data_IF_049675929570
#
_entry.id   IF_049675929570
#
_cell.length_a   1.000
_cell.length_b   1.000
_cell.length_c   1.000
_cell.angle_alpha   90.00
_cell.angle_beta   90.00
_cell.angle_gamma   90.00
#
_symmetry.space_group_name_H-M   'P 1'
#
loop_
_entity.id
_entity.type
_entity.pdbx_description
1 polymer ?
#
# COMPACT_ATOMS: atom_id res chain seq x y z
N UNK A 1 -54.54 -55.61 12.61
CA UNK A 1 -54.60 -53.96 12.84
C UNK A 1 -52.96 -53.65 13.06
N UNK A 2 -52.01 -53.54 12.35
CA UNK A 2 -50.71 -53.10 12.08
C UNK A 2 -50.84 -51.06 12.06
N UNK A 3 -50.70 -50.81 12.97
CA UNK A 3 -50.11 -49.42 13.44
C UNK A 3 -48.98 -48.74 12.21
N UNK A 4 -48.51 -48.28 11.44
CA UNK A 4 -47.29 -47.83 10.99
C UNK A 4 -47.49 -46.42 11.66
N UNK A 5 -46.05 -46.25 12.60
CA UNK A 5 -45.38 -44.95 13.38
C UNK A 5 -44.74 -44.80 12.09
N UNK A 6 -44.80 -43.47 11.40
CA UNK A 6 -43.92 -42.51 10.43
C UNK A 6 -43.39 -41.63 11.15
N UNK A 7 -41.70 -41.80 11.42
CA UNK A 7 -41.25 -40.77 12.31
C UNK A 7 -41.24 -39.44 11.05
N UNK A 8 -41.95 -38.36 11.88
CA UNK A 8 -41.93 -37.05 11.47
C UNK A 8 -40.36 -35.93 11.32
N UNK A 9 -39.64 -36.19 10.59
CA UNK A 9 -38.40 -35.40 10.55
C UNK A 9 -38.12 -34.38 10.88
N UNK A 10 -38.40 -33.69 11.95
CA UNK A 10 -38.38 -31.96 11.76
C UNK A 10 -36.66 -31.79 11.21
N UNK A 11 -36.99 -30.88 10.32
CA UNK A 11 -36.13 -29.70 10.10
C UNK A 11 -36.24 -28.37 11.08
N UNK A 12 -34.69 -29.14 11.84
CA UNK A 12 -34.67 -27.84 12.16
C UNK A 12 -34.06 -27.04 11.07
N UNK A 13 -34.48 -25.77 11.61
CA UNK A 13 -33.94 -24.21 10.89
C UNK A 13 -32.82 -24.32 11.00
N UNK A 14 -31.80 -23.91 9.88
CA UNK A 14 -30.54 -24.10 9.97
C UNK A 14 -30.11 -22.16 10.32
N UNK A 15 -30.14 -22.18 11.03
CA UNK A 15 -29.22 -20.84 11.30
C UNK A 15 -28.28 -20.72 10.15
N UNK A 16 -28.05 -19.55 9.36
CA UNK A 16 -27.42 -18.92 8.79
C UNK A 16 -26.04 -19.28 9.64
N UNK A 17 -24.98 -19.71 8.67
CA UNK A 17 -23.62 -19.73 9.54
C UNK A 17 -22.88 -18.30 8.99
N UNK A 18 -22.70 -17.16 9.89
CA UNK A 18 -22.12 -16.03 9.19
C UNK A 18 -20.97 -16.28 8.06
N UNK A 19 -21.07 -15.47 7.32
CA UNK A 19 -19.97 -15.59 6.16
C UNK A 19 -18.90 -15.09 6.33
N UNK A 20 -17.82 -16.68 6.30
CA UNK A 20 -16.26 -16.51 7.30
C UNK A 20 -15.71 -15.43 6.90
N UNK A 21 -15.77 -14.54 5.64
CA UNK A 21 -15.05 -13.57 5.58
C UNK A 21 -15.46 -12.30 6.16
N UNK A 22 -17.01 -12.16 6.65
CA UNK A 22 -17.27 -10.63 6.93
C UNK A 22 -16.96 -11.22 8.93
N UNK A 23 -17.01 -12.76 9.54
CA UNK A 23 -16.38 -12.66 10.07
C UNK A 23 -15.45 -12.24 10.73
N UNK A 24 -14.18 -12.70 10.04
CA UNK A 24 -13.05 -12.66 9.99
C UNK A 24 -12.12 -11.13 9.77
N UNK A 25 -13.20 -10.18 8.60
CA UNK A 25 -13.42 -8.99 8.77
C UNK A 25 -13.77 -7.84 10.13
N UNK A 26 -14.87 -8.48 11.10
CA UNK A 26 -15.07 -7.92 11.98
C UNK A 26 -14.17 -8.24 13.52
N UNK A 27 -13.51 -9.48 13.68
CA UNK A 27 -12.52 -9.69 13.98
C UNK A 27 -11.18 -8.53 13.65
N UNK A 28 -11.15 -8.46 12.56
CA UNK A 28 -9.61 -7.47 12.42
C UNK A 28 -9.94 -6.27 12.23
N UNK A 29 -11.53 -5.59 12.32
CA UNK A 29 -11.37 -4.04 12.91
C UNK A 29 -11.36 -3.74 14.06
N UNK A 30 -11.60 -4.79 14.98
CA UNK A 30 -11.73 -4.81 16.45
C UNK A 30 -9.85 -4.89 16.61
N UNK A 31 -9.09 -5.76 16.50
CA UNK A 31 -7.85 -5.94 16.18
C UNK A 31 -6.95 -4.66 16.04
N UNK A 32 -7.78 -3.77 14.45
CA UNK A 32 -6.68 -2.49 14.53
C UNK A 32 -7.30 -1.62 15.21
N UNK A 33 -8.50 -1.35 15.68
CA UNK A 33 -9.08 -0.40 17.07
C UNK A 33 -8.12 -0.72 18.04
N UNK A 34 -8.17 -2.12 18.59
CA UNK A 34 -7.06 -1.86 19.83
C UNK A 34 -5.87 -1.61 19.58
N UNK A 35 -5.04 -2.01 18.23
CA UNK A 35 -3.79 -1.89 18.14
C UNK A 35 -3.28 -0.04 18.00
N UNK A 36 -4.45 0.70 17.44
CA UNK A 36 -4.32 2.09 17.63
C UNK A 36 -4.91 2.84 18.84
N UNK A 37 -5.42 1.75 19.36
CA UNK A 37 -5.50 2.34 21.17
C UNK A 37 -4.57 2.18 22.08
N UNK A 38 -4.13 1.41 21.91
CA UNK A 38 -2.66 0.65 22.77
C UNK A 38 -1.85 1.18 23.35
N UNK A 39 -1.61 1.72 24.60
CA UNK A 39 -0.94 1.99 25.18
C UNK A 39 0.86 2.00 25.14
N UNK A 40 1.10 0.64 25.03
CA UNK A 40 2.89 0.62 24.92
C UNK A 40 2.83 -0.04 23.87
N UNK A 41 4.03 -0.22 23.09
CA UNK A 41 5.09 -0.80 21.93
C UNK A 41 4.62 -2.22 21.92
N UNK A 42 4.61 -2.70 22.98
CA UNK A 42 4.71 -4.41 23.46
C UNK A 42 3.55 -4.17 23.15
N UNK A 43 2.23 -4.12 23.49
CA UNK A 43 1.15 -4.56 23.49
C UNK A 43 0.10 -4.25 21.89
N UNK A 44 1.02 -3.11 21.23
CA UNK A 44 0.89 -2.78 19.50
C UNK A 44 1.64 -4.32 18.91
N UNK A 45 2.69 -4.83 19.30
CA UNK A 45 3.31 -5.42 18.52
C UNK A 45 2.58 -6.84 18.75
N UNK A 46 2.09 -7.18 19.69
CA UNK A 46 1.56 -8.58 20.33
C UNK A 46 -0.15 -8.75 19.14
N UNK A 47 -0.86 -7.30 19.66
CA UNK A 47 -1.97 -7.04 18.56
C UNK A 47 -1.83 -7.27 16.78
N UNK A 48 -0.55 -6.78 16.78
CA UNK A 48 -0.10 -7.02 15.05
C UNK A 48 0.32 -8.26 14.91
N UNK A 49 0.90 -9.17 15.87
CA UNK A 49 1.01 -10.65 15.48
C UNK A 49 -0.04 -11.48 14.78
N UNK A 50 -1.17 -10.72 15.93
CA UNK A 50 -2.67 -11.76 15.99
C UNK A 50 -3.46 -10.86 14.42
N UNK A 51 -2.92 -9.64 14.28
CA UNK A 51 -3.87 -9.52 12.91
C UNK A 51 -2.96 -9.88 11.58
N UNK A 52 -1.26 -9.70 11.92
CA UNK A 52 -0.85 -11.00 10.73
C UNK A 52 -1.33 -12.58 10.71
N UNK A 53 -1.45 -12.69 11.49
CA UNK A 53 -2.13 -14.08 11.55
C UNK A 53 -3.47 -14.24 10.98
N UNK A 54 -4.47 -13.44 10.98
CA UNK A 54 -5.66 -13.35 10.72
C UNK A 54 -5.59 -13.36 9.31
N UNK A 55 -5.21 -11.68 8.80
CA UNK A 55 -4.76 -11.19 7.53
C UNK A 55 -4.26 -12.62 6.73
N UNK A 56 -3.29 -12.97 6.75
CA UNK A 56 -2.61 -14.10 6.20
C UNK A 56 -3.76 -15.40 5.57
N UNK A 57 -3.88 -15.50 7.01
CA UNK A 57 -5.74 -16.87 6.73
C UNK A 57 -6.56 -16.30 5.63
N UNK A 58 -7.14 -15.14 6.05
CA UNK A 58 -8.09 -14.52 4.86
C UNK A 58 -7.81 -14.42 3.86
N UNK A 59 -6.80 -13.43 3.47
CA UNK A 59 -6.82 -13.57 2.55
C UNK A 59 -6.33 -14.62 1.52
N UNK A 60 -5.60 -15.70 2.04
CA UNK A 60 -5.28 -17.00 1.21
C UNK A 60 -6.67 -17.53 0.81
N UNK A 61 -7.92 -16.93 1.50
CA UNK A 61 -8.90 -18.17 1.48
C UNK A 61 -9.32 -17.87 0.02
N UNK A 62 -10.60 -18.80 -0.54
CA UNK A 62 -11.27 -18.79 -1.79
C UNK A 62 -12.54 -17.28 -1.67
N UNK A 63 -12.63 -16.69 -2.33
CA UNK A 63 -13.40 -15.54 -2.68
C UNK A 63 -12.71 -14.17 -2.08
N UNK A 64 -11.89 -14.49 -0.93
CA UNK A 64 -11.38 -13.05 -0.83
C UNK A 64 -11.19 -11.81 -1.15
N UNK A 65 -10.09 -12.42 -2.57
CA UNK A 65 -9.41 -11.43 -3.47
C UNK A 65 -10.99 -9.87 -3.73
N UNK A 66 -11.51 -10.92 -3.91
CA UNK A 66 -13.27 -10.14 -4.45
C UNK A 66 -14.22 -9.27 -3.43
N UNK A 67 -13.86 -9.89 -2.49
CA UNK A 67 -14.45 -9.29 -0.73
C UNK A 67 -13.60 -8.06 -0.54
N UNK A 68 -15.11 -6.83 -0.24
CA UNK A 68 -14.52 -5.39 -0.31
C UNK A 68 -13.46 -5.01 0.85
N UNK A 69 -13.74 -5.90 1.74
CA UNK A 69 -12.99 -5.52 3.42
C UNK A 69 -12.92 -3.94 3.59
N UNK A 70 -14.66 -3.18 3.17
CA UNK A 70 -14.82 -1.62 3.73
C UNK A 70 -14.98 -1.25 5.21
N UNK A 71 -14.81 -2.22 6.24
CA UNK A 71 -15.05 -1.92 7.51
C UNK A 71 -13.61 -1.33 8.04
N UNK A 72 -11.97 -1.81 7.31
CA UNK A 72 -10.59 -2.18 7.78
C UNK A 72 -10.01 -0.60 6.96
N UNK A 73 -10.76 0.49 7.70
CA UNK A 73 -10.94 1.83 7.04
C UNK A 73 -9.69 2.40 7.32
N UNK A 74 -8.98 1.70 8.43
CA UNK A 74 -7.75 2.56 9.12
C UNK A 74 -6.14 1.70 8.08
N UNK A 75 -6.49 0.89 6.81
CA UNK A 75 -5.48 0.45 6.15
C UNK A 75 -5.39 0.63 4.84
N UNK A 76 -4.24 0.77 4.26
CA UNK A 76 -4.32 0.80 2.53
C UNK A 76 -5.00 -0.51 2.31
N UNK A 77 -5.28 -0.57 1.37
CA UNK A 77 -6.12 -1.08 0.81
C UNK A 77 -6.62 -1.13 -1.01
N UNK A 78 -5.41 -1.41 -1.63
CA UNK A 78 -5.07 -0.92 -3.35
C UNK A 78 -5.63 -1.83 -3.80
N UNK A 79 -6.36 -2.45 -4.87
CA UNK A 79 -6.43 -3.16 -6.02
C UNK A 79 -5.79 -2.77 -7.25
N UNK A 80 -4.93 -3.56 -7.85
CA UNK A 80 -4.36 -3.11 -9.23
C UNK A 80 -5.12 -3.18 -10.38
N UNK A 81 -4.93 -1.48 -10.63
CA UNK A 81 -6.32 -1.63 -12.42
C UNK A 81 -6.72 -2.86 -12.96
N UNK A 82 -5.59 -4.27 -13.31
CA UNK A 82 -6.00 -5.13 -14.06
C UNK A 82 -6.45 -6.14 -13.36
N UNK A 83 -6.80 -6.31 -11.94
CA UNK A 83 -7.43 -6.96 -11.03
C UNK A 83 -5.93 -8.07 -10.61
N UNK A 84 -4.93 -7.92 -11.12
CA UNK A 84 -3.75 -9.18 -11.01
C UNK A 84 -3.42 -9.47 -9.45
N UNK A 85 -3.40 -8.24 -8.36
CA UNK A 85 -3.19 -7.99 -7.18
C UNK A 85 -3.56 -7.27 -6.62
N UNK A 86 -3.80 -7.32 -5.07
CA UNK A 86 -4.29 -6.76 -4.42
C UNK A 86 -3.03 -6.03 -2.86
N UNK A 87 -3.23 -4.70 -2.48
CA UNK A 87 -2.07 -4.92 -1.47
C UNK A 87 -2.43 -4.21 -0.23
N UNK A 88 -2.75 -4.64 0.73
CA UNK A 88 -2.86 -4.03 1.77
C UNK A 88 -1.67 -4.03 2.26
N UNK A 89 -1.62 -2.73 3.58
CA UNK A 89 -0.83 -1.72 3.96
C UNK A 89 -1.27 -0.73 5.31
N UNK A 90 -0.44 -1.13 6.57
CA UNK A 90 -0.55 -0.46 7.66
C UNK A 90 0.56 -0.02 8.40
N UNK A 91 0.99 0.46 9.01
CA UNK A 91 1.92 1.05 10.20
C UNK A 91 1.60 0.82 11.54
N UNK A 92 2.52 0.38 12.20
CA UNK A 92 2.08 0.79 14.23
C UNK A 92 3.18 1.83 14.42
N UNK A 93 2.38 3.12 15.22
CA UNK A 93 3.15 4.25 15.50
C UNK A 93 3.55 3.34 17.22
N UNK A 94 5.34 3.57 16.77
CA UNK A 94 5.63 3.08 18.17
C UNK A 94 5.90 4.52 19.27
N UNK A 95 6.81 4.42 19.96
CA UNK A 95 7.15 5.40 21.13
C UNK A 95 8.23 6.14 19.96
N UNK A 96 8.32 7.69 20.32
CA UNK A 96 9.66 8.41 19.83
C UNK A 96 9.47 8.52 18.46
N UNK A 97 8.20 8.80 17.73
CA UNK A 97 8.06 8.87 16.31
C UNK A 97 8.10 7.92 15.23
N UNK A 98 8.81 6.92 15.88
CA UNK A 98 9.25 5.62 15.15
C UNK A 98 8.00 4.88 14.60
N UNK A 99 7.55 4.51 13.25
CA UNK A 99 6.93 3.68 12.68
C UNK A 99 6.88 2.14 12.13
N UNK A 100 6.52 1.02 12.29
CA UNK A 100 6.94 0.08 11.74
C UNK A 100 5.61 -0.55 10.77
N UNK A 101 6.03 -0.72 9.59
CA UNK A 101 5.44 -0.95 8.59
C UNK A 101 5.14 -2.53 8.30
N UNK A 102 4.18 -2.85 7.66
CA UNK A 102 3.59 -3.81 7.52
C UNK A 102 2.89 -3.83 6.02
N UNK A 103 3.18 -5.01 5.17
CA UNK A 103 2.30 -5.29 4.01
C UNK A 103 1.81 -6.78 3.38
N UNK A 104 0.76 -6.73 2.88
CA UNK A 104 0.51 -8.14 2.08
C UNK A 104 0.08 -7.97 0.93
N UNK A 105 0.35 -8.38 -0.17
CA UNK A 105 0.25 -8.34 -1.84
C UNK A 105 -0.27 -9.38 -1.84
N UNK A 106 -2.21 -9.98 -2.03
CA UNK A 106 -2.80 -10.72 -2.10
C UNK A 106 -2.86 -10.90 -4.12
N UNK A 107 -2.54 -11.95 -4.54
CA UNK A 107 -2.42 -11.83 -6.35
C UNK A 107 -3.71 -13.21 -6.22
N UNK A 108 -4.68 -12.33 -7.14
CA UNK A 108 -5.60 -13.11 -7.81
C UNK A 108 -5.82 -14.53 -8.26
N UNK A 109 -6.26 -15.36 -7.71
CA UNK A 109 -5.90 -16.85 -7.48
C UNK A 109 -6.45 -17.18 -8.99
N UNK A 110 -7.46 -16.11 -10.20
CA UNK A 110 -8.02 -16.89 -10.98
C UNK A 110 -8.92 -17.74 -10.90
N UNK A 111 -9.03 -18.74 -11.29
CA UNK A 111 -9.19 -20.05 -11.63
C UNK A 111 -8.55 -21.53 -10.39
N UNK A 112 -7.43 -20.63 -9.79
CA UNK A 112 -7.29 -21.71 -8.75
C UNK A 112 -7.61 -21.66 -7.27
N UNK A 113 -8.06 -22.47 -6.53
CA UNK A 113 -8.91 -22.49 -4.79
C UNK A 113 -8.63 -21.49 -4.17
N UNK A 114 -7.15 -20.98 -4.21
CA UNK A 114 -6.78 -19.84 -3.06
C UNK A 114 -5.53 -19.08 -3.76
N UNK A 115 -5.61 -17.88 -3.32
CA UNK A 115 -5.04 -16.78 -3.56
C UNK A 115 -3.54 -17.24 -2.70
N UNK A 116 -2.75 -16.42 -3.77
CA UNK A 116 -1.11 -16.47 -3.13
C UNK A 116 -1.16 -15.44 -2.65
N UNK A 117 -0.37 -15.53 -1.33
CA UNK A 117 0.08 -14.41 -0.46
C UNK A 117 1.40 -14.01 -0.10
N UNK A 118 1.70 -12.94 -0.13
CA UNK A 118 2.75 -12.13 -0.26
C UNK A 118 3.28 -11.05 0.99
N UNK A 119 3.91 -11.44 2.49
CA UNK A 119 4.28 -10.30 3.78
C UNK A 119 5.55 -9.60 3.22
N UNK A 120 4.98 -8.80 3.23
CA UNK A 120 6.24 -7.40 3.37
C UNK A 120 6.56 -7.02 4.85
N UNK A 121 7.75 -7.46 4.44
CA UNK A 121 8.73 -7.66 5.74
C UNK A 121 9.35 -6.22 6.03
N UNK A 122 9.09 -5.08 6.53
CA UNK A 122 9.80 -4.17 6.96
C UNK A 122 10.98 -3.96 7.60
N UNK A 123 11.87 -3.25 6.85
CA UNK A 123 13.28 -3.06 7.17
C UNK A 123 13.47 -1.44 7.48
N UNK A 124 12.84 -0.75 8.18
CA UNK A 124 13.55 0.19 8.93
C UNK A 124 14.89 0.82 8.94
N UNK A 125 15.46 0.04 9.25
CA UNK A 125 16.96 0.32 9.80
C UNK A 125 17.96 0.76 8.82
N UNK A 126 17.59 0.20 7.68
CA UNK A 126 18.28 0.22 5.94
C UNK A 126 17.26 0.73 5.22
N UNK A 127 16.41 1.63 5.63
CA UNK A 127 15.40 2.30 4.79
C UNK A 127 16.02 3.09 3.46
N UNK A 128 17.30 4.30 3.83
CA UNK A 128 18.38 5.17 3.19
C UNK A 128 18.62 3.81 2.11
N UNK A 129 19.02 3.05 2.31
CA UNK A 129 19.98 2.24 1.23
C UNK A 129 18.64 1.70 0.53
N UNK A 130 17.64 0.94 1.25
CA UNK A 130 16.72 0.23 0.13
C UNK A 130 15.68 1.17 -0.51
N UNK A 131 15.81 3.00 -0.25
CA UNK A 131 14.93 3.79 -1.14
C UNK A 131 15.54 3.68 -2.67
N UNK A 132 17.17 3.43 -2.47
CA UNK A 132 17.73 3.61 -3.90
C UNK A 132 17.88 2.20 -4.38
N UNK A 133 17.40 1.37 -4.17
CA UNK A 133 17.64 -0.41 -4.80
C UNK A 133 16.71 -0.71 -4.88
N UNK A 134 16.48 -2.16 -5.81
CA UNK A 134 15.76 -3.04 -5.86
C UNK A 134 15.45 -3.77 -5.16
N UNK A 135 14.69 -4.02 -4.68
CA UNK A 135 13.72 -4.57 -2.84
C UNK A 135 13.08 -5.84 -3.29
N UNK A 136 12.85 -6.89 -2.78
CA UNK A 136 11.89 -8.07 -2.53
C UNK A 136 10.92 -8.00 -1.67
N UNK A 137 9.70 -8.93 -1.15
CA UNK A 137 9.01 -8.48 -0.16
C UNK A 137 9.71 -8.55 1.35
N UNK A 138 10.69 -9.14 1.55
CA UNK A 138 11.32 -9.24 2.42
C UNK A 138 12.67 -8.46 3.00
N UNK A 139 12.75 -7.14 2.03
CA UNK A 139 13.50 -6.07 2.31
C UNK A 139 12.70 -4.75 1.61
N UNK A 140 11.41 -4.90 2.10
CA UNK A 140 10.37 -3.75 1.58
C UNK A 140 10.62 -2.78 2.10
N UNK A 141 10.42 -1.58 1.53
CA UNK A 141 11.10 0.17 2.51
C UNK A 141 10.32 0.27 3.69
N UNK A 142 8.73 -0.87 3.61
CA UNK A 142 7.65 0.09 4.50
C UNK A 142 7.00 1.44 4.01
N UNK A 143 5.63 0.96 3.21
CA UNK A 143 5.48 2.30 2.95
C UNK A 143 3.61 1.78 3.17
N UNK A 144 2.64 3.00 3.26
CA UNK A 144 1.32 2.97 2.92
C UNK A 144 0.83 3.42 1.57
N UNK A 145 0.66 2.48 0.53
CA UNK A 145 -0.08 2.51 -0.27
C UNK A 145 -1.23 3.19 -0.75
N UNK A 146 -1.96 4.01 -1.67
CA UNK A 146 -2.87 4.79 -1.52
C UNK A 146 -3.52 4.50 -3.51
N UNK A 147 -2.51 4.20 -3.76
CA UNK A 147 -2.09 4.48 -5.45
C UNK A 147 -1.53 3.35 -5.69
N UNK A 148 -1.96 2.86 -7.35
CA UNK A 148 -1.63 2.09 -8.14
C UNK A 148 -2.01 2.63 -9.67
N UNK A 149 -0.81 2.47 -10.73
CA UNK A 149 -1.03 2.29 -12.05
C UNK A 149 -0.74 1.36 -12.53
N UNK A 150 -0.49 0.96 -13.76
CA UNK A 150 -0.23 -0.19 -14.60
C UNK A 150 0.54 0.98 -16.01
N UNK A 151 1.50 0.32 -16.09
CA UNK A 151 2.18 0.42 -17.35
C UNK A 151 2.80 -0.07 -17.59
N UNK A 152 3.24 -0.69 -19.35
CA UNK A 152 3.73 -1.31 -20.42
C UNK A 152 5.18 -0.73 -20.57
N UNK A 153 6.08 -1.94 -20.29
CA UNK A 153 7.34 -1.44 -20.89
C UNK A 153 7.93 -2.76 -21.66
N UNK A 154 7.57 -2.53 -22.98
CA UNK A 154 7.81 -3.30 -23.84
C UNK A 154 6.63 -4.64 -23.64
N UNK A 155 7.20 -5.58 -22.97
CA UNK A 155 6.46 -7.21 -22.81
C UNK A 155 6.18 -6.87 -21.14
N UNK A 156 7.15 -6.19 -20.56
CA UNK A 156 6.88 -6.17 -19.38
C UNK A 156 5.86 -5.47 -18.55
N UNK A 157 4.93 -5.47 -17.72
CA UNK A 157 4.01 -5.27 -17.18
C UNK A 157 4.65 -4.85 -15.69
N UNK A 158 4.51 -3.17 -15.37
CA UNK A 158 5.35 -2.09 -14.29
C UNK A 158 4.25 -1.71 -13.35
N UNK A 159 4.00 -1.79 -12.43
CA UNK A 159 2.67 -1.17 -11.47
C UNK A 159 3.56 -0.08 -10.47
N UNK A 160 3.07 0.76 -10.65
CA UNK A 160 3.65 2.27 -10.02
C UNK A 160 2.64 2.28 -8.80
N UNK A 161 3.21 2.63 -7.89
CA UNK A 161 2.62 2.53 -6.20
C UNK A 161 3.14 4.05 -6.10
N UNK A 162 2.16 5.03 -5.39
CA UNK A 162 2.46 6.00 -4.71
C UNK A 162 1.28 5.35 -3.06
N UNK A 163 2.78 5.93 -2.47
CA UNK A 163 2.90 5.67 -1.23
C UNK A 163 3.18 6.74 -0.04
N UNK A 164 3.00 6.60 1.45
CA UNK A 164 2.83 7.79 2.08
C UNK A 164 3.99 6.71 2.96
N UNK A 165 5.41 7.55 3.96
CA UNK A 165 6.18 7.47 4.89
C UNK A 165 6.26 8.45 5.96
N UNK A 166 5.59 7.90 7.35
CA UNK A 166 5.53 8.89 8.18
C UNK A 166 7.75 9.15 8.62
N UNK A 167 7.69 9.87 8.18
CA UNK A 167 9.11 9.97 8.18
C UNK A 167 9.87 10.42 10.03
N UNK A 168 10.03 11.56 10.61
CA UNK A 168 9.80 11.87 12.04
C UNK A 168 9.11 12.74 12.79
N UNK A 169 9.51 13.05 13.45
CA UNK A 169 8.73 13.71 14.05
C UNK A 169 8.56 15.09 13.85
N UNK A 170 9.22 15.41 12.71
CA UNK A 170 9.54 16.58 11.83
C UNK A 170 9.01 16.74 10.45
N UNK A 171 9.16 15.85 9.78
CA UNK A 171 8.29 15.41 7.74
C UNK A 171 8.37 14.66 8.18
N UNK A 172 7.53 14.38 6.62
CA UNK A 172 6.74 12.68 5.99
C UNK A 172 7.45 12.55 4.87
N UNK A 173 6.89 11.68 4.28
CA UNK A 173 8.15 11.37 3.29
C UNK A 173 6.60 10.60 1.92
N UNK A 174 6.22 11.56 0.68
CA UNK A 174 5.92 10.59 -0.51
C UNK A 174 6.53 10.15 -1.26
N UNK A 175 6.34 8.87 -1.85
CA UNK A 175 7.34 8.39 -2.47
C UNK A 175 6.27 7.46 -4.01
N UNK A 176 7.35 7.50 -4.56
CA UNK A 176 6.55 6.79 -6.36
C UNK A 176 7.27 5.68 -5.85
N UNK A 177 6.97 4.17 -6.21
CA UNK A 177 7.98 3.10 -6.31
C UNK A 177 7.53 2.52 -7.30
N UNK A 178 7.80 1.43 -7.94
CA UNK A 178 7.26 0.55 -9.11
C UNK A 178 7.49 -0.66 -7.96
N UNK A 179 6.53 -1.68 -8.81
CA UNK A 179 6.17 -3.12 -8.40
C UNK A 179 6.24 -3.77 -9.53
N UNK A 180 6.90 -5.39 -9.79
CA UNK A 180 6.64 -6.23 -11.04
C UNK A 180 6.73 -7.43 -9.98
N UNK A 181 6.17 -8.33 -11.23
CA UNK A 181 6.22 -9.84 -10.55
C UNK A 181 7.91 -10.42 -11.41
N UNK A 182 8.92 -11.23 -10.92
CA UNK A 182 9.46 -11.63 -11.77
C UNK A 182 9.46 -12.84 -12.85
N UNK A 183 10.37 -13.43 -12.86
CA UNK A 183 10.07 -15.23 -13.51
C UNK A 183 9.88 -15.84 -12.56
N UNK A 184 9.61 -15.78 -11.12
CA UNK A 184 9.32 -16.96 -10.33
C UNK A 184 7.63 -16.24 -10.04
N UNK A 185 7.39 -14.97 -10.23
CA UNK A 185 6.05 -14.87 -10.17
C UNK A 185 6.11 -14.24 -8.44
N UNK A 186 7.22 -13.92 -8.33
CA UNK A 186 7.49 -13.08 -6.94
C UNK A 186 7.70 -11.46 -7.05
N UNK A 187 6.98 -11.24 -6.08
CA UNK A 187 7.03 -9.06 -6.52
C UNK A 187 8.35 -8.52 -6.04
N UNK A 188 8.94 -7.93 -6.81
CA UNK A 188 9.75 -7.40 -6.79
C UNK A 188 9.52 -6.26 -6.98
N UNK A 189 10.09 -4.52 -5.95
CA UNK A 189 9.89 -3.30 -6.18
C UNK A 189 11.53 -2.86 -6.61
N UNK A 190 11.42 -1.39 -6.88
CA UNK A 190 11.97 -0.33 -7.26
C UNK A 190 12.80 -0.48 -8.50
N UNK A 191 12.37 -1.17 -9.96
CA UNK A 191 12.80 -1.06 -10.79
C UNK A 191 13.56 0.45 -11.30
N UNK A 192 14.63 0.39 -11.55
CA UNK A 192 15.27 1.70 -11.74
C UNK A 192 14.55 2.29 -13.15
N UNK A 193 13.52 3.27 -13.14
CA UNK A 193 12.31 3.90 -14.16
C UNK A 193 12.21 5.21 -14.17
N UNK A 194 12.72 5.80 -13.35
CA UNK A 194 12.39 7.26 -12.99
C UNK A 194 13.81 8.18 -13.42
N UNK A 195 13.61 8.84 -15.18
CA UNK A 195 14.20 9.24 -15.04
C UNK A 195 14.12 11.02 -14.67
N UNK A 196 14.95 11.25 -13.71
CA UNK A 196 15.08 12.35 -13.03
C UNK A 196 16.15 13.53 -13.17
N UNK A 197 16.11 14.70 -13.12
CA UNK A 197 17.44 15.31 -13.19
C UNK A 197 19.04 14.67 -12.81
N UNK A 198 18.84 14.56 -11.42
CA UNK A 198 19.88 13.40 -10.92
C UNK A 198 20.28 12.16 -11.98
N UNK A 199 19.60 11.58 -12.65
CA UNK A 199 19.75 10.48 -13.55
C UNK A 199 18.61 9.47 -13.06
N UNK A 200 18.81 8.20 -13.68
CA UNK A 200 18.10 6.98 -12.91
C UNK A 200 17.87 6.35 -12.24
N UNK A 201 16.85 6.90 -11.05
CA UNK A 201 16.19 6.15 -9.76
C UNK A 201 15.14 5.32 -9.71
N UNK A 202 15.75 4.57 -8.50
CA UNK A 202 14.51 3.57 -8.43
C UNK A 202 13.24 3.45 -7.42
N UNK A 203 13.22 4.70 -7.31
CA UNK A 203 12.43 5.33 -6.59
C UNK A 203 11.94 7.12 -6.73
N UNK A 204 11.07 7.84 -6.63
CA UNK A 204 11.12 9.08 -6.13
C UNK A 204 10.79 9.55 -4.84
N UNK A 205 11.46 10.24 -4.27
CA UNK A 205 11.31 10.80 -2.59
C UNK A 205 10.81 12.26 -2.51
N UNK A 206 9.97 12.40 -1.95
CA UNK A 206 9.42 13.89 -1.28
C UNK A 206 9.39 13.85 -0.11
N UNK A 207 10.41 14.68 0.43
CA UNK A 207 10.35 14.89 1.87
C UNK A 207 10.00 16.16 2.18
N UNK A 208 9.01 16.35 3.10
CA UNK A 208 8.56 17.40 3.61
C UNK A 208 7.79 18.00 4.94
N UNK A 209 7.65 19.14 5.13
CA UNK A 209 7.22 19.55 6.16
C UNK A 209 5.89 18.73 6.84
N UNK A 210 6.03 17.96 8.05
CA UNK A 210 4.98 17.27 8.57
C UNK A 210 3.85 18.00 9.14
N UNK A 211 3.70 19.42 8.83
CA UNK A 211 3.15 20.38 9.55
C UNK A 211 1.93 21.09 8.10
N UNK A 212 2.47 20.17 6.91
CA UNK A 212 1.58 20.64 5.53
C UNK A 212 1.29 19.23 4.50
N UNK A 213 0.73 19.11 4.05
CA UNK A 213 0.20 18.30 2.77
C UNK A 213 0.59 18.31 1.40
N UNK A 214 1.01 17.36 1.20
CA UNK A 214 1.65 17.64 -0.22
C UNK A 214 0.89 16.41 -1.05
N UNK A 215 0.69 16.82 -2.08
CA UNK A 215 -0.17 15.56 -3.28
C UNK A 215 0.42 15.09 -4.33
N UNK A 216 0.39 13.94 -4.21
CA UNK A 216 1.10 13.22 -5.33
C UNK A 216 0.09 12.29 -5.93
N UNK A 217 -0.06 12.34 -6.96
CA UNK A 217 -1.83 11.74 -7.65
C UNK A 217 -1.57 11.52 -9.36
N UNK A 218 -1.96 10.36 -9.52
CA UNK A 218 -1.91 10.63 -10.61
C UNK A 218 -3.22 10.88 -11.46
N UNK A 219 -2.85 12.01 -13.27
CA UNK A 219 -4.04 12.37 -13.28
C UNK A 219 -4.72 12.22 -14.53
N UNK A 220 -5.70 11.27 -14.97
CA UNK A 220 -5.96 10.68 -16.31
C UNK A 220 -5.72 11.36 -17.34
N UNK A 221 -6.31 12.83 -17.69
CA UNK A 221 -6.53 13.33 -18.70
C UNK A 221 -4.73 14.13 -19.08
N UNK A 222 -4.06 14.50 -18.23
CA UNK A 222 -2.96 14.30 -18.43
C UNK A 222 -1.85 13.43 -19.23
N UNK A 223 -2.36 12.16 -18.50
CA UNK A 223 -1.57 10.90 -18.45
C UNK A 223 -0.07 10.74 -17.65
N UNK A 224 -0.28 11.45 -16.37
CA UNK A 224 1.19 11.87 -15.42
C UNK A 224 0.48 11.79 -14.57
N UNK A 225 1.28 11.04 -13.44
CA UNK A 225 1.75 11.48 -12.12
C UNK A 225 1.72 12.78 -12.11
N UNK A 226 1.27 13.40 -11.12
CA UNK A 226 1.05 14.91 -11.04
C UNK A 226 1.29 15.33 -9.30
N UNK A 227 2.33 16.30 -9.16
CA UNK A 227 2.51 16.39 -7.47
C UNK A 227 2.80 18.16 -7.26
N UNK A 228 3.18 18.62 -6.32
CA UNK A 228 2.78 19.85 -5.90
C UNK A 228 4.42 20.04 -5.62
N UNK A 229 5.38 21.08 -6.27
CA UNK A 229 6.89 21.58 -6.61
C UNK A 229 6.76 21.89 -4.76
N UNK A 230 7.83 21.16 -4.17
CA UNK A 230 8.18 21.42 -2.60
C UNK A 230 9.15 22.63 -2.84
N UNK A 231 9.07 23.58 -2.06
CA UNK A 231 10.32 24.81 -1.64
C UNK A 231 10.26 25.08 -0.63
N UNK A 232 11.45 25.72 0.05
CA UNK A 232 11.63 26.00 1.24
C UNK A 232 11.05 26.71 1.91
N UNK A 233 10.54 27.68 2.78
CA UNK A 233 9.77 28.43 2.95
C UNK A 233 10.24 29.48 3.46
N UNK A 234 11.38 29.80 2.98
CA UNK A 234 12.45 30.50 3.25
C UNK A 234 13.64 30.17 2.73
N UNK A 235 14.49 31.26 1.69
CA UNK A 235 15.68 30.64 0.85
C UNK A 235 16.96 30.54 2.21
N UNK A 236 16.95 30.62 2.88
CA UNK A 236 17.72 30.27 3.93
C UNK A 236 17.40 29.30 4.66
N UNK A 237 16.69 28.67 4.59
CA UNK A 237 16.46 27.00 4.93
C UNK A 237 16.66 26.08 3.74
N UNK A 238 17.29 26.54 2.70
CA UNK A 238 17.44 25.49 1.69
C UNK A 238 17.98 24.09 2.34
N UNK A 239 17.89 22.87 1.65
CA UNK A 239 18.55 21.94 2.01
C UNK A 239 18.18 21.43 3.15
N UNK A 240 17.26 22.05 3.67
CA UNK A 240 16.52 21.53 5.65
C UNK A 240 15.16 21.13 5.23
N UNK A 241 14.67 19.65 4.63
CA UNK A 241 13.43 19.21 3.94
C UNK A 241 12.36 19.40 4.76
N UNK A 242 12.38 19.49 6.49
CA UNK A 242 11.37 19.64 7.19
C UNK A 242 10.70 21.00 7.06
N UNK A 243 11.60 22.09 6.57
CA UNK A 243 10.82 23.22 6.49
C UNK A 243 10.72 23.27 4.48
N UNK A 244 10.29 22.42 3.56
CA UNK A 244 9.93 22.72 2.43
C UNK A 244 8.51 22.42 2.58
N UNK A 245 7.48 23.00 1.72
CA UNK A 245 6.23 23.23 1.43
C UNK A 245 5.83 23.08 -0.13
N UNK A 246 4.63 22.99 -0.50
CA UNK A 246 3.98 23.03 -1.34
C UNK A 246 4.40 24.79 -1.88
N UNK A 247 4.50 25.21 -3.15
CA UNK A 247 4.74 26.32 -3.58
C UNK A 247 3.29 26.80 -4.53
N UNK A 248 2.53 25.85 -4.74
CA UNK A 248 1.49 26.11 -5.45
C UNK A 248 2.00 26.25 -7.01
N UNK A 249 3.23 25.89 -7.42
CA UNK A 249 3.35 25.19 -8.70
C UNK A 249 3.31 23.75 -8.56
N UNK A 250 3.65 22.98 -9.81
CA UNK A 250 3.41 21.73 -10.04
C UNK A 250 4.08 21.14 -10.99
N UNK A 251 4.98 19.64 -10.81
CA UNK A 251 5.52 19.04 -11.74
C UNK A 251 4.93 17.55 -11.41
N UNK A 252 5.52 17.45 -12.79
CA UNK A 252 5.07 15.39 -12.78
C UNK A 252 6.00 14.21 -13.87
N UNK A 253 5.72 13.32 -13.54
CA UNK A 253 6.32 12.44 -14.50
C UNK A 253 4.85 11.84 -15.73
N UNK A 254 6.05 11.59 -16.77
CA UNK A 254 5.18 11.16 -17.66
C UNK A 254 5.54 9.46 -18.19
N UNK A 255 4.66 9.08 -17.94
CA UNK A 255 5.07 7.22 -18.91
C UNK A 255 5.27 7.12 -20.16
N UNK A 256 6.73 7.33 -21.03
CA UNK A 256 7.45 7.36 -21.98
C UNK A 256 8.23 6.24 -22.27
N UNK A 257 8.31 5.54 -22.66
CA UNK A 257 8.98 4.58 -23.50
C UNK A 257 9.41 3.85 -22.51
N UNK A 258 8.97 2.91 -21.46
CA UNK A 258 9.27 2.27 -20.32
C UNK A 258 10.19 3.28 -19.47
N UNK A 259 9.69 4.30 -19.01
CA UNK A 259 10.21 4.83 -18.04
C UNK A 259 9.45 6.01 -17.45
N UNK A 260 9.27 6.55 -16.23
CA UNK A 260 8.72 8.26 -16.11
C UNK A 260 9.52 8.86 -16.31
N UNK A 261 9.62 10.22 -17.38
CA UNK A 261 10.13 10.97 -17.66
C UNK A 261 9.67 12.16 -16.59
N UNK A 262 10.64 12.85 -15.62
CA UNK A 262 10.08 14.29 -15.07
C UNK A 262 9.65 15.28 -16.29
N UNK A 263 8.92 16.36 -15.65
CA UNK A 263 8.57 17.56 -16.21
C UNK A 263 8.14 18.36 -15.09
N UNK A 264 9.00 19.38 -15.16
CA UNK A 264 8.68 20.54 -14.58
C UNK A 264 7.73 21.57 -14.77
N UNK A 265 7.08 22.39 -13.70
CA UNK A 265 6.14 23.90 -14.13
C UNK A 265 4.89 23.46 -15.49
N UNK A 266 4.43 22.46 -14.71
CA UNK A 266 3.32 21.63 -15.76
C UNK A 266 1.77 22.71 -15.51
N UNK A 267 1.52 22.86 -16.29
CA UNK A 267 0.05 23.76 -16.16
C UNK A 267 -0.96 22.58 -16.22
N UNK A 268 -1.51 22.54 -15.00
CA UNK A 268 -2.65 22.00 -14.48
C UNK A 268 -4.15 22.25 -14.86
N UNK A 269 -4.15 23.63 -14.65
CA UNK A 269 -5.44 24.13 -14.85
C UNK A 269 -6.37 23.55 -16.30
N UNK A 270 -7.31 23.51 -15.51
CA UNK A 270 -8.13 22.08 -16.15
C UNK A 270 -8.52 23.23 -17.35
N UNK A 271 -8.42 22.75 -18.97
CA UNK A 271 -9.22 22.76 -20.06
C UNK A 271 -9.88 22.22 -20.04
#
# INVERSE_FOLDING_TARGET
>A
MLLFLVPLLLSQPSFPQADPLAHNEASLKELFEQLYLAGSDTEKKQLNDSILQVMTRLMASPGSFGYPFDSLSRIGNVISPDNAFRIFTWNIPLSGFVHEYHGIIQVNAGKKPSCQVFLLQDQARRLEDLLHAGTTAENWPGMLYYEVLRSKAGRDVIYTLIGYHFNDRFSDKKIIDVMYFDENQEPVFGRPVFQTEDGIQHRVIFEYSGEVVMTVRYNPDMKMIVYDHLSPIEPELEGNLRFYAPDFSYDGYRWKSGMWIHQSDIDVRNR
#
